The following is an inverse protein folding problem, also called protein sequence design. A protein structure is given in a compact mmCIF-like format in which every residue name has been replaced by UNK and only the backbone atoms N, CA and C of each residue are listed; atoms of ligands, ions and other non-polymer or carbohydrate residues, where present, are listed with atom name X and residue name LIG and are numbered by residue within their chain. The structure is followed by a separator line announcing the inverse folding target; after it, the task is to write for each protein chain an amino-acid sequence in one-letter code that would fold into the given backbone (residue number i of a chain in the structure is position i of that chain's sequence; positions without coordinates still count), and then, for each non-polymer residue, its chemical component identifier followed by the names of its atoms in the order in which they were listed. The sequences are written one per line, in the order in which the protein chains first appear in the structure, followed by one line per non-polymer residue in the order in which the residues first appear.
data_IF_710658567091
#
_entry.id   IF_710658567091
#
_cell.length_a   1.000
_cell.length_b   1.000
_cell.length_c   1.000
_cell.angle_alpha   90.00
_cell.angle_beta   90.00
_cell.angle_gamma   90.00
#
_symmetry.space_group_name_H-M   'P 1'
#
loop_
_entity.id
_entity.type
_entity.pdbx_description
1 polymer ?
#
# COMPACT_ATOMS: atom_id res chain seq x y z
N UNK A 1 26.73 -13.18 3.40
CA UNK A 1 27.35 -11.59 3.53
C UNK A 1 25.72 -11.30 1.74
N UNK A 2 25.19 -10.41 2.28
CA UNK A 2 23.87 -9.97 1.35
C UNK A 2 24.84 -9.05 0.30
N UNK A 3 24.49 -9.40 -1.10
CA UNK A 3 24.67 -8.55 -2.30
C UNK A 3 24.88 -7.26 -2.44
N UNK A 4 25.54 -6.43 -2.39
CA UNK A 4 25.22 -4.91 -2.36
C UNK A 4 25.39 -4.08 -3.46
N UNK A 5 24.16 -3.81 -4.26
CA UNK A 5 24.26 -3.35 -5.63
C UNK A 5 24.59 -1.87 -5.57
N UNK A 6 25.44 -1.66 -6.98
CA UNK A 6 25.67 -0.07 -7.02
C UNK A 6 24.45 0.82 -8.32
N UNK A 7 24.45 1.72 -8.30
CA UNK A 7 23.82 2.89 -8.43
C UNK A 7 24.07 2.14 -10.30
N UNK A 8 25.33 2.46 -10.50
CA UNK A 8 25.56 2.02 -11.71
C UNK A 8 24.53 0.82 -12.43
N UNK A 9 24.25 -0.53 -11.59
CA UNK A 9 23.87 -1.59 -12.51
C UNK A 9 22.46 -1.47 -12.18
N UNK A 10 21.93 -0.39 -11.98
CA UNK A 10 20.55 0.40 -12.11
C UNK A 10 20.66 1.16 -13.42
N UNK A 11 21.51 1.34 -14.35
CA UNK A 11 21.61 2.73 -15.25
C UNK A 11 20.82 2.16 -16.86
N UNK A 12 20.87 0.90 -17.27
CA UNK A 12 19.91 0.59 -17.91
C UNK A 12 18.31 0.92 -17.53
N UNK A 13 17.87 0.45 -16.24
CA UNK A 13 16.74 0.30 -15.78
C UNK A 13 16.38 1.85 -15.62
N UNK A 14 16.75 2.45 -15.36
CA UNK A 14 16.88 3.78 -14.93
C UNK A 14 16.20 4.44 -16.72
N UNK A 15 17.28 4.44 -17.28
CA UNK A 15 17.16 4.81 -18.56
C UNK A 15 15.52 4.36 -19.45
N UNK A 16 15.24 3.09 -18.81
CA UNK A 16 13.67 2.66 -19.34
C UNK A 16 12.47 3.11 -18.45
N UNK A 17 12.64 3.58 -17.34
CA UNK A 17 11.80 4.01 -16.33
C UNK A 17 11.98 5.44 -16.64
N UNK A 18 12.55 6.19 -17.21
CA UNK A 18 12.47 7.55 -17.54
C UNK A 18 11.20 7.52 -18.95
N UNK A 19 11.92 6.73 -19.74
CA UNK A 19 10.40 6.04 -20.31
C UNK A 19 8.99 6.05 -20.53
N UNK A 20 9.29 5.34 -19.61
CA UNK A 20 7.70 4.42 -18.81
C UNK A 20 7.07 5.78 -17.86
N UNK A 21 7.60 6.44 -17.35
CA UNK A 21 7.40 7.55 -16.31
C UNK A 21 5.99 8.50 -17.28
N UNK A 22 6.26 8.92 -18.60
CA UNK A 22 5.85 9.49 -19.75
C UNK A 22 4.07 8.62 -19.83
N UNK A 23 4.32 7.68 -19.35
CA UNK A 23 2.82 6.99 -19.70
C UNK A 23 1.87 6.71 -18.20
N UNK A 24 2.43 7.16 -17.19
CA UNK A 24 1.98 7.65 -15.80
C UNK A 24 0.50 8.51 -15.86
N UNK A 25 -0.09 8.29 -15.27
CA UNK A 25 -1.13 9.02 -14.94
C UNK A 25 -0.77 10.54 -14.67
N UNK A 26 -1.22 11.60 -15.33
CA UNK A 26 -0.74 12.81 -15.54
C UNK A 26 -2.37 13.80 -14.77
N UNK A 27 -1.85 14.81 -13.80
CA UNK A 27 -3.09 15.76 -14.03
C UNK A 27 -4.02 15.74 -14.82
N UNK A 28 -3.54 15.92 -16.33
CA UNK A 28 -4.74 16.40 -17.39
C UNK A 28 -5.60 15.15 -17.61
N UNK A 29 -4.77 14.00 -17.51
CA UNK A 29 -5.27 12.15 -17.77
C UNK A 29 -6.36 11.80 -16.49
N UNK A 30 -6.10 11.97 -15.13
CA UNK A 30 -6.84 12.29 -13.77
C UNK A 30 -8.05 13.20 -14.25
N UNK A 31 -8.28 14.36 -14.52
CA UNK A 31 -9.49 15.04 -15.15
C UNK A 31 -10.34 14.79 -16.30
N UNK A 32 -9.35 14.31 -17.38
CA UNK A 32 -10.37 13.62 -18.39
C UNK A 32 -11.23 12.34 -18.13
N UNK A 33 -10.41 11.31 -17.04
CA UNK A 33 -11.00 10.34 -16.42
C UNK A 33 -12.28 10.94 -15.58
N UNK A 34 -12.10 12.14 -14.75
CA UNK A 34 -12.83 12.30 -14.16
C UNK A 34 -14.56 12.99 -14.67
N UNK A 35 -14.12 13.34 -15.98
CA UNK A 35 -14.58 14.12 -16.72
C UNK A 35 -15.59 13.87 -17.56
N UNK A 36 -14.78 12.23 -18.08
CA UNK A 36 -15.77 11.37 -19.13
C UNK A 36 -17.35 11.74 -19.25
N UNK A 37 -18.03 11.86 -20.18
CA UNK A 37 -19.13 11.56 -20.40
C UNK A 37 -19.89 9.90 -19.87
N UNK A 38 -18.81 8.97 -19.91
CA UNK A 38 -19.68 8.23 -19.27
C UNK A 38 -18.60 6.84 -19.32
N UNK A 39 -18.69 5.84 -18.08
CA UNK A 39 -17.68 5.39 -17.82
C UNK A 39 -16.94 4.20 -18.96
N UNK A 40 -17.31 3.82 -20.03
CA UNK A 40 -17.39 3.41 -21.12
C UNK A 40 -16.00 4.58 -22.03
N UNK A 41 -16.29 5.81 -21.88
CA UNK A 41 -15.67 6.65 -22.66
C UNK A 41 -14.12 6.77 -21.38
N UNK A 42 -14.16 6.91 -20.05
CA UNK A 42 -13.28 6.77 -19.29
C UNK A 42 -12.50 5.49 -19.48
N UNK A 43 -12.64 3.97 -19.81
CA UNK A 43 -12.37 2.91 -20.29
C UNK A 43 -11.68 3.45 -21.22
N UNK A 44 -11.89 4.03 -22.27
CA UNK A 44 -10.82 4.29 -23.40
C UNK A 44 -9.99 5.16 -23.36
N UNK A 45 -9.70 6.14 -22.42
CA UNK A 45 -8.70 7.04 -21.86
C UNK A 45 -7.81 6.17 -21.26
N UNK A 46 -8.07 5.11 -20.12
CA UNK A 46 -6.97 4.52 -19.63
C UNK A 46 -6.57 3.20 -21.18
N UNK A 47 -7.23 2.36 -21.64
CA UNK A 47 -6.84 1.88 -23.15
C UNK A 47 -5.59 2.78 -23.85
N UNK A 48 -6.14 4.07 -24.23
CA UNK A 48 -4.91 5.03 -24.62
C UNK A 48 -3.79 5.30 -23.96
N UNK A 49 -3.78 4.75 -22.28
CA UNK A 49 -2.43 4.95 -21.81
C UNK A 49 -2.01 3.49 -21.56
N UNK A 50 -2.68 2.54 -22.11
CA UNK A 50 -1.94 1.11 -22.44
C UNK A 50 -2.67 0.22 -21.14
N UNK A 51 -3.89 0.38 -20.73
CA UNK A 51 -4.31 -0.72 -19.93
C UNK A 51 -5.15 -1.47 -20.35
N UNK A 52 -5.18 -2.41 -19.94
CA UNK A 52 -5.62 -3.76 -20.95
C UNK A 52 -7.55 -3.14 -20.81
N UNK A 53 -7.67 -3.45 -21.84
CA UNK A 53 -9.59 -3.57 -22.01
C UNK A 53 -10.18 -4.04 -21.07
N UNK A 54 -10.99 -3.49 -20.52
CA UNK A 54 -11.86 -4.05 -19.49
C UNK A 54 -13.74 -3.62 -19.40
N UNK A 55 -14.90 -4.59 -19.03
CA UNK A 55 -15.73 -3.97 -18.75
C UNK A 55 -16.08 -2.97 -17.56
N UNK A 56 -16.21 -1.62 -17.62
CA UNK A 56 -16.16 -0.64 -16.90
C UNK A 56 -17.59 -0.79 -16.07
N UNK A 57 -18.76 -1.49 -16.93
CA UNK A 57 -19.54 -1.70 -15.65
C UNK A 57 -19.35 -2.89 -14.62
N UNK A 58 -18.37 -3.58 -15.10
CA UNK A 58 -17.83 -4.66 -13.83
C UNK A 58 -16.91 -4.77 -12.88
N UNK A 59 -17.40 -4.46 -12.01
CA UNK A 59 -16.59 -4.48 -10.46
C UNK A 59 -14.63 -5.26 -10.42
N UNK A 60 -15.51 -6.76 -11.15
CA UNK A 60 -14.45 -7.83 -11.23
C UNK A 60 -13.83 -7.90 -12.85
N UNK A 61 -14.42 -6.94 -13.44
CA UNK A 61 -13.44 -6.67 -14.38
C UNK A 61 -12.33 -5.90 -14.33
N UNK A 62 -12.75 -4.38 -13.43
CA UNK A 62 -11.90 -3.53 -13.33
C UNK A 62 -10.85 -4.21 -12.24
N UNK A 63 -10.88 -5.31 -11.51
CA UNK A 63 -9.97 -5.61 -10.42
C UNK A 63 -9.14 -7.02 -11.13
N UNK A 64 -9.75 -6.97 -12.21
CA UNK A 64 -9.28 -7.82 -12.70
C UNK A 64 -8.03 -7.42 -14.22
N UNK A 65 -8.52 -6.06 -14.27
CA UNK A 65 -7.78 -4.70 -14.92
C UNK A 65 -6.10 -4.53 -14.06
N UNK A 66 -6.73 -3.82 -13.00
CA UNK A 66 -5.59 -3.63 -12.32
C UNK A 66 -4.62 -4.73 -11.50
N UNK A 67 -5.25 -5.76 -11.51
CA UNK A 67 -4.45 -7.22 -11.02
C UNK A 67 -3.17 -7.08 -12.17
N UNK A 68 -4.20 -7.30 -13.41
CA UNK A 68 -3.07 -7.47 -14.89
C UNK A 68 -1.83 -6.63 -14.74
N UNK A 69 -2.48 -5.13 -14.54
CA UNK A 69 -1.37 -4.04 -14.82
C UNK A 69 -0.24 -3.76 -13.68
N UNK A 70 -0.42 -4.41 -12.31
CA UNK A 70 0.08 -4.70 -11.46
C UNK A 70 1.57 -6.25 -12.22
N UNK A 71 0.89 -7.31 -12.28
CA UNK A 71 1.79 -8.29 -12.70
C UNK A 71 2.49 -7.60 -13.76
N UNK A 72 1.87 -6.94 -15.04
CA UNK A 72 2.48 -6.51 -15.94
C UNK A 72 4.12 -5.65 -15.47
N UNK A 73 3.89 -4.38 -14.59
CA UNK A 73 4.66 -3.94 -13.92
C UNK A 73 5.85 -4.56 -13.20
N UNK A 74 5.58 -5.39 -12.54
CA UNK A 74 6.41 -6.36 -11.80
C UNK A 74 6.86 -7.10 -12.39
N UNK A 75 6.39 -7.49 -13.84
CA UNK A 75 6.90 -9.05 -14.90
C UNK A 75 8.23 -7.52 -15.69
N UNK A 76 7.84 -6.57 -15.86
CA UNK A 76 8.91 -5.59 -16.74
C UNK A 76 9.87 -5.11 -16.09
N UNK A 77 9.56 -4.54 -14.68
CA UNK A 77 10.92 -4.25 -13.85
C UNK A 77 11.64 -5.27 -13.69
N UNK A 78 11.42 -6.64 -13.26
CA UNK A 78 11.75 -7.91 -12.72
C UNK A 78 12.88 -8.32 -13.61
N UNK A 79 12.89 -7.64 -14.76
CA UNK A 79 13.77 -8.42 -15.92
C UNK A 79 14.77 -7.45 -15.84
N UNK A 80 15.37 -6.45 -15.30
CA UNK A 80 16.46 -5.79 -15.49
C UNK A 80 16.29 -5.48 -14.23
N UNK A 81 15.72 -5.71 -12.79
CA UNK A 81 15.72 -5.42 -11.77
C UNK A 81 17.06 -5.80 -10.65
N UNK A 82 18.49 -5.38 -10.54
CA UNK A 82 19.10 -6.05 -9.85
C UNK A 82 19.07 -6.06 -8.57
N UNK A 83 18.75 -5.88 -7.36
CA UNK A 83 17.65 -6.59 -6.30
C UNK A 83 15.99 -6.98 -6.45
N UNK A 84 15.60 -8.22 -6.85
CA UNK A 84 14.59 -8.53 -6.83
C UNK A 84 14.45 -8.02 -5.59
N UNK A 85 14.70 -8.51 -4.59
CA UNK A 85 14.07 -7.90 -3.53
C UNK A 85 13.41 -6.86 -3.11
N UNK A 86 13.39 -5.93 -3.73
CA UNK A 86 13.20 -4.87 -3.84
C UNK A 86 11.52 -4.82 -4.12
N UNK A 87 11.48 -5.21 -5.05
CA UNK A 87 10.03 -5.83 -6.00
C UNK A 87 9.04 -6.50 -4.90
N UNK A 88 9.81 -7.24 -3.93
CA UNK A 88 8.75 -8.13 -3.36
C UNK A 88 8.67 -7.17 -1.74
N UNK A 89 8.89 -6.16 -1.36
CA UNK A 89 8.26 -5.12 -0.44
C UNK A 89 7.20 -4.60 -0.60
N UNK A 90 6.87 -4.41 -2.14
CA UNK A 90 5.51 -4.32 -3.01
C UNK A 90 4.82 -5.46 -3.29
N UNK A 91 5.28 -6.44 -3.53
CA UNK A 91 4.25 -7.64 -3.48
C UNK A 91 3.88 -8.32 -2.16
N UNK A 92 4.71 -7.97 -1.26
CA UNK A 92 4.48 -8.51 0.42
C UNK A 92 2.97 -8.21 0.92
N UNK A 93 2.74 -6.80 0.69
CA UNK A 93 1.39 -6.42 1.02
C UNK A 93 0.06 -7.53 0.66
N UNK A 94 0.16 -7.68 -0.95
CA UNK A 94 -1.25 -7.79 -1.27
C UNK A 94 -1.01 -9.77 -1.22
N UNK A 95 0.19 -10.52 -0.88
CA UNK A 95 -0.35 -11.54 -0.23
C UNK A 95 -0.18 -11.76 1.02
N UNK A 96 -0.08 -10.74 2.20
CA UNK A 96 -1.14 -10.86 3.65
C UNK A 96 -2.24 -10.02 3.66
N UNK A 97 -2.74 -9.71 2.22
CA UNK A 97 -4.16 -8.87 2.02
C UNK A 97 -5.40 -10.56 1.85
N UNK A 98 -4.29 -11.20 0.74
CA UNK A 98 -5.09 -12.35 0.56
C UNK A 98 -4.90 -13.46 1.43
N UNK A 99 -3.90 -13.44 2.62
CA UNK A 99 -3.61 -14.34 3.76
C UNK A 99 -5.15 -13.68 4.67
N UNK A 100 -5.30 -12.51 5.16
CA UNK A 100 -6.52 -11.89 5.90
C UNK A 100 -7.65 -11.95 5.32
N UNK A 101 -7.78 -12.18 4.13
CA UNK A 101 -9.19 -12.67 2.90
C UNK A 101 -9.52 -14.36 2.90
N UNK A 102 -8.35 -15.28 2.90
CA UNK A 102 -8.92 -16.64 3.16
C UNK A 102 -8.69 -17.05 4.17
N UNK A 103 -8.53 -15.96 5.62
CA UNK A 103 -8.92 -16.90 7.26
C UNK A 103 -9.75 -16.18 7.42
N UNK A 104 -10.34 -14.80 7.23
CA UNK A 104 -11.53 -14.59 7.48
C UNK A 104 -13.04 -14.96 6.78
N UNK A 105 -12.53 -15.18 5.55
CA UNK A 105 -13.87 -16.41 5.09
C UNK A 105 -13.33 -18.06 4.99
N UNK A 106 -12.60 -18.24 5.79
CA UNK A 106 -12.23 -19.62 5.95
C UNK A 106 -12.07 -20.50 4.73
N UNK A 107 -11.79 -19.88 3.38
CA UNK A 107 -11.47 -19.80 1.91
C UNK A 107 -12.63 -20.20 1.18
N UNK A 108 -13.81 -19.64 1.94
CA UNK A 108 -15.20 -20.04 1.29
C UNK A 108 -15.64 -18.77 0.46
N UNK A 109 -16.18 -18.61 -0.48
CA UNK A 109 -16.87 -17.54 -1.27
C UNK A 109 -15.91 -16.31 -1.83
N UNK A 110 -14.72 -16.79 -1.23
CA UNK A 110 -13.66 -15.20 -1.33
C UNK A 110 -12.74 -15.17 -2.48
N UNK A 111 -12.94 -16.03 -3.68
CA UNK A 111 -11.78 -15.65 -4.77
C UNK A 111 -12.02 -14.71 -5.69
N UNK A 112 -13.10 -14.06 -5.28
CA UNK A 112 -13.15 -12.35 -5.90
C UNK A 112 -12.71 -11.39 -5.43
N UNK A 113 -12.16 -11.43 -4.23
CA UNK A 113 -11.42 -10.57 -3.06
C UNK A 113 -9.86 -11.16 -3.06
N UNK A 114 -9.10 -11.84 -4.09
CA UNK A 114 -7.56 -12.23 -4.00
C UNK A 114 -7.42 -11.06 -4.85
N UNK A 115 -6.43 -10.81 -4.48
CA UNK A 115 -5.27 -9.67 -5.22
C UNK A 115 -4.60 -10.63 -5.75
N UNK A 116 -4.37 -10.39 -7.51
CA UNK A 116 -3.12 -10.93 -8.02
C UNK A 116 -1.57 -9.20 -7.99
N UNK A 117 -0.80 -10.00 -8.49
CA UNK A 117 0.21 -9.55 -8.25
C UNK A 117 1.35 -9.12 -6.92
N UNK A 118 0.73 -10.49 -5.86
CA UNK A 118 1.71 -10.60 -4.49
C UNK A 118 2.82 -11.60 -5.21
N UNK A 119 3.72 -12.31 -4.37
CA UNK A 119 4.56 -13.45 -4.56
C UNK A 119 4.32 -14.54 -4.97
N UNK A 120 3.04 -14.92 -4.32
CA UNK A 120 2.20 -16.32 -4.45
C UNK A 120 0.92 -15.91 -5.38
N UNK A 121 0.88 -16.87 -6.21
CA UNK A 121 -0.44 -17.44 -7.18
C UNK A 121 -1.74 -17.17 -5.91
N UNK A 122 -2.34 -16.25 -6.18
CA UNK A 122 -3.50 -16.12 -5.55
C UNK A 122 -4.72 -17.41 -5.52
N UNK A 123 -4.76 -18.45 -6.73
CA UNK A 123 -5.84 -19.51 -6.68
C UNK A 123 -4.99 -20.61 -6.35
N UNK A 124 -3.60 -20.70 -6.41
CA UNK A 124 -2.92 -21.70 -5.79
C UNK A 124 -2.72 -21.19 -4.03
N UNK A 125 -2.73 -20.39 -3.73
CA UNK A 125 -2.70 -19.89 -2.27
C UNK A 125 -3.93 -20.53 -1.38
N UNK A 126 -4.70 -20.19 -2.25
CA UNK A 126 -7.03 -20.65 -1.66
C UNK A 126 -6.85 -22.06 -1.91
N UNK A 127 -6.21 -22.72 -3.12
CA UNK A 127 -6.07 -24.23 -2.84
C UNK A 127 -5.35 -24.48 -2.07
N UNK A 128 -3.97 -24.44 -1.65
CA UNK A 128 -3.38 -24.71 -0.01
C UNK A 128 -4.00 -24.41 1.06
N UNK A 129 -4.35 -23.55 1.11
CA UNK A 129 -5.51 -23.27 2.32
C UNK A 129 -6.36 -24.01 2.56
N UNK A 130 -7.33 -24.59 1.92
CA UNK A 130 -8.43 -25.51 1.74
C UNK A 130 -7.70 -26.98 1.88
N UNK A 131 -6.83 -27.03 1.66
CA UNK A 131 -6.00 -28.60 1.82
C UNK A 131 -5.22 -28.29 2.81
N UNK A 132 -4.51 -27.51 3.68
CA UNK A 132 -4.45 -27.49 4.80
C UNK A 132 -2.73 -27.44 4.87
N UNK A 133 -2.17 -27.11 3.81
CA UNK A 133 -1.08 -27.26 3.13
C UNK A 133 0.00 -26.00 3.34
N UNK A 134 -0.28 -25.29 4.15
CA UNK A 134 0.18 -24.00 3.73
C UNK A 134 1.77 -24.07 4.61
N UNK A 135 2.06 -24.77 5.25
CA UNK A 135 3.13 -25.04 5.79
C UNK A 135 4.18 -25.26 5.48
N UNK A 136 3.97 -25.76 4.16
CA UNK A 136 4.79 -26.39 3.35
C UNK A 136 5.00 -25.13 2.23
N UNK A 137 3.90 -24.36 2.16
CA UNK A 137 4.08 -23.30 0.54
C UNK A 137 4.92 -22.23 1.46
N UNK A 138 4.51 -21.79 2.53
CA UNK A 138 4.45 -20.00 3.72
C UNK A 138 5.91 -20.39 3.95
N UNK A 139 6.60 -19.20 4.56
CA UNK A 139 7.86 -19.51 5.32
C UNK A 139 7.13 -19.55 7.10
N UNK A 140 7.86 -20.09 7.68
CA UNK A 140 7.37 -20.57 8.89
C UNK A 140 6.78 -19.42 9.95
N UNK A 141 7.40 -18.16 9.64
CA UNK A 141 7.02 -17.46 10.76
C UNK A 141 5.04 -17.03 10.12
N UNK A 142 4.99 -17.20 8.66
CA UNK A 142 3.61 -16.33 7.70
C UNK A 142 2.88 -17.28 8.01
N UNK A 143 3.29 -19.01 7.94
CA UNK A 143 2.42 -20.15 8.26
C UNK A 143 2.28 -19.91 9.98
N UNK A 144 2.69 -19.77 11.10
CA UNK A 144 2.22 -19.35 12.35
C UNK A 144 1.39 -18.29 12.81
N UNK A 145 1.51 -16.92 11.90
CA UNK A 145 0.98 -16.11 11.86
C UNK A 145 -0.56 -15.82 11.20
N UNK A 146 -0.89 -17.09 10.36
CA UNK A 146 -1.99 -17.64 9.72
C UNK A 146 -2.71 -18.40 10.78
N UNK A 147 -1.71 -19.25 11.49
CA UNK A 147 -2.28 -20.36 12.54
C UNK A 147 -3.22 -19.26 13.82
N UNK A 148 -2.17 -18.39 14.12
CA UNK A 148 -2.84 -17.32 15.05
C UNK A 148 -3.56 -16.51 14.96
N UNK A 149 -3.67 -16.30 13.15
CA UNK A 149 -5.07 -15.43 12.57
C UNK A 149 -6.29 -16.09 13.06
N UNK A 150 -6.25 -17.03 12.48
CA UNK A 150 -7.35 -18.93 12.73
C UNK A 150 -7.69 -18.66 14.12
N UNK A 151 -6.68 -19.11 15.24
CA UNK A 151 -6.98 -19.13 16.61
C UNK A 151 -7.96 -18.01 16.78
N UNK A 152 -7.13 -16.39 17.16
CA UNK A 152 -8.08 -15.26 17.50
C UNK A 152 -9.25 -14.86 16.90
N UNK A 153 -9.74 -15.67 15.58
CA UNK A 153 -11.06 -15.28 14.49
C UNK A 153 -11.79 -16.44 15.29
N UNK A 154 -11.06 -17.68 15.71
CA UNK A 154 -12.37 -18.65 16.55
C UNK A 154 -12.20 -18.26 18.10
N UNK A 155 -11.72 -17.91 18.41
CA UNK A 155 -11.72 -17.25 19.75
C UNK A 155 -12.88 -16.07 20.18
N UNK A 156 -12.44 -14.99 19.01
CA UNK A 156 -13.27 -13.59 19.10
C UNK A 156 -13.99 -13.63 18.64
N UNK A 157 -14.73 -14.58 17.39
CA UNK A 157 -15.39 -13.96 16.45
C UNK A 157 -14.99 -12.59 15.58
N UNK A 158 -13.97 -11.84 15.81
CA UNK A 158 -13.83 -10.50 15.76
C UNK A 158 -12.76 -10.54 14.46
N UNK A 159 -12.94 -10.26 13.35
CA UNK A 159 -12.09 -10.21 12.56
C UNK A 159 -10.74 -9.15 12.29
N UNK A 160 -10.92 -8.31 13.08
CA UNK A 160 -9.50 -7.32 13.69
C UNK A 160 -8.85 -7.88 13.96
N UNK A 161 -8.72 -8.81 15.23
CA UNK A 161 -8.05 -9.42 16.15
C UNK A 161 -7.16 -10.57 14.79
N UNK A 162 -7.12 -11.14 14.05
CA UNK A 162 -6.91 -11.77 12.71
C UNK A 162 -6.26 -10.49 12.21
N UNK A 163 -6.70 -9.19 11.67
CA UNK A 163 -5.71 -8.25 11.00
C UNK A 163 -4.46 -7.98 11.62
N UNK A 164 -4.93 -7.83 13.13
CA UNK A 164 -3.50 -7.19 14.22
C UNK A 164 -2.28 -8.01 14.26
N UNK A 165 -2.58 -9.16 14.03
CA UNK A 165 -1.74 -10.44 13.99
C UNK A 165 -1.15 -10.47 12.40
N UNK A 166 -1.80 -10.55 11.24
CA UNK A 166 -0.97 -10.42 9.89
C UNK A 166 -0.76 -9.56 9.37
N UNK A 167 -1.18 -7.91 9.94
CA UNK A 167 -0.09 -6.72 9.89
C UNK A 167 0.77 -6.58 10.41
N UNK A 168 0.82 -6.91 11.63
CA UNK A 168 1.96 -6.77 12.44
C UNK A 168 3.21 -7.82 12.19
N UNK A 169 2.41 -8.85 11.11
CA UNK A 169 3.68 -10.19 10.91
C UNK A 169 4.10 -9.08 9.50
N UNK A 170 3.69 -8.80 8.80
CA UNK A 170 3.84 -8.07 7.66
C UNK A 170 4.91 -6.77 7.37
N UNK A 171 4.21 -6.28 8.54
CA UNK A 171 5.35 -4.95 8.45
C UNK A 171 6.56 -5.42 9.03
N UNK A 172 7.00 -6.73 10.06
CA UNK A 172 7.80 -7.23 10.85
C UNK A 172 8.57 -7.85 9.27
N UNK A 173 8.36 -8.53 8.37
CA UNK A 173 8.41 -9.12 7.15
C UNK A 173 9.18 -7.71 6.08
N UNK A 174 7.88 -6.55 6.14
CA UNK A 174 8.78 -5.77 5.45
C UNK A 174 10.01 -5.19 6.02
N UNK A 175 10.13 -4.90 6.84
CA UNK A 175 11.40 -4.25 7.55
C UNK A 175 12.37 -4.88 7.59
N UNK A 176 12.52 -6.47 7.21
CA UNK A 176 13.68 -7.53 7.78
C UNK A 176 13.90 -7.24 5.90
N UNK A 177 13.24 -7.18 4.97
CA UNK A 177 13.64 -7.40 3.80
C UNK A 177 13.95 -5.60 3.29
N UNK A 178 13.91 -4.71 4.04
CA UNK A 178 14.20 -3.33 4.05
C UNK A 178 15.83 -3.40 4.17
N UNK A 179 15.63 -4.14 5.31
CA UNK A 179 17.01 -4.04 6.07
C UNK A 179 17.98 -5.02 5.10
N UNK A 180 17.56 -6.37 4.79
CA UNK A 180 18.26 -6.92 3.59
C UNK A 180 18.81 -6.30 2.66
N UNK A 181 18.13 -5.49 1.71
CA UNK A 181 18.00 -4.78 0.80
C UNK A 181 19.26 -3.87 1.21
N UNK A 182 19.42 -3.15 1.83
CA UNK A 182 20.49 -1.79 2.58
C UNK A 182 20.74 -0.83 1.77
N UNK A 183 19.24 -0.04 1.37
CA UNK A 183 19.02 1.15 1.00
C UNK A 183 18.42 1.79 2.01
N UNK A 184 18.60 2.87 2.00
CA UNK A 184 18.45 4.40 2.76
C UNK A 184 17.32 4.62 2.63
N UNK A 185 16.73 4.79 1.39
CA UNK A 185 15.52 5.24 0.39
C UNK A 185 14.34 4.54 0.48
N UNK A 186 14.69 3.49 0.60
CA UNK A 186 13.35 2.05 0.68
C UNK A 186 13.48 1.99 2.41
N UNK A 187 14.51 1.68 3.31
CA UNK A 187 13.73 2.25 4.78
C UNK A 187 13.41 3.58 5.09
N UNK A 188 13.67 4.45 4.61
CA UNK A 188 12.51 5.65 4.54
C UNK A 188 11.21 5.89 3.95
N UNK A 189 10.48 4.80 2.93
CA UNK A 189 9.74 4.65 2.63
C UNK A 189 9.14 3.63 3.14
N UNK A 190 9.65 2.78 4.14
CA UNK A 190 9.44 2.14 4.76
C UNK A 190 8.56 2.44 6.35
N UNK A 191 9.87 3.41 7.01
CA UNK A 191 9.17 3.88 8.01
C UNK A 191 8.14 5.14 7.88
N UNK A 192 7.93 5.67 6.95
CA UNK A 192 7.04 7.01 6.28
C UNK A 192 5.81 6.22 6.79
N UNK A 193 5.64 4.73 6.03
CA UNK A 193 4.42 4.22 5.82
C UNK A 193 3.89 3.67 6.98
N UNK A 194 4.96 3.19 8.04
CA UNK A 194 4.47 2.42 9.63
C UNK A 194 4.54 3.89 10.07
N UNK A 195 4.45 4.76 10.28
CA UNK A 195 4.68 6.06 11.22
C UNK A 195 3.42 7.08 10.87
N UNK A 196 3.27 6.57 9.23
CA UNK A 196 1.48 7.13 8.38
C UNK A 196 0.15 5.90 9.38
N UNK A 197 0.57 5.16 9.62
CA UNK A 197 -0.69 3.48 10.22
C UNK A 197 -0.05 4.08 11.83
N UNK A 198 0.93 4.05 12.15
CA UNK A 198 0.91 4.41 13.78
C UNK A 198 0.01 5.38 14.31
N UNK A 199 -0.02 6.71 13.27
CA UNK A 199 -0.39 7.85 13.81
C UNK A 199 -1.82 7.93 13.19
N UNK A 200 -2.40 6.89 12.24
CA UNK A 200 -3.75 6.75 12.02
C UNK A 200 -4.91 6.03 13.00
N UNK A 201 -3.88 5.10 13.22
CA UNK A 201 -4.25 3.96 14.51
C UNK A 201 -4.17 4.59 15.82
N UNK A 202 -2.82 5.65 16.22
CA UNK A 202 -3.39 6.96 17.63
C UNK A 202 -4.71 7.24 17.44
N UNK A 203 -5.05 8.19 16.37
CA UNK A 203 -6.35 9.38 16.39
C UNK A 203 -7.87 8.62 16.24
N UNK A 204 -7.06 7.50 15.38
CA UNK A 204 -8.79 5.94 15.41
C UNK A 204 -8.64 5.43 16.79
N UNK A 205 -7.61 5.46 18.10
CA UNK A 205 -7.84 4.90 19.34
C UNK A 205 -8.60 5.58 20.04
N UNK A 206 -7.86 7.35 19.93
CA UNK A 206 -8.43 8.13 20.42
C UNK A 206 -9.76 8.96 20.38
N UNK A 207 -10.43 8.45 19.25
CA UNK A 207 -11.32 9.12 19.11
C UNK A 207 -12.85 7.76 19.58
N UNK A 208 -11.91 6.66 19.53
CA UNK A 208 -12.98 5.54 19.83
C UNK A 208 -12.39 5.58 21.60
N UNK A 209 -11.86 6.18 22.09
CA UNK A 209 -11.61 6.00 23.65
C UNK A 209 -11.15 4.78 23.93
N UNK A 210 -10.27 4.51 23.37
CA UNK A 210 -9.39 2.99 23.88
C UNK A 210 -8.42 3.34 24.78
N UNK A 211 -8.20 2.94 25.58
CA UNK A 211 -6.86 2.65 26.70
C UNK A 211 -5.54 2.30 25.89
N UNK A 212 -4.55 2.61 26.63
CA UNK A 212 -3.34 2.31 26.40
C UNK A 212 -2.87 0.90 25.57
N UNK A 213 -3.34 -0.14 26.49
CA UNK A 213 -3.24 -1.23 25.95
C UNK A 213 -3.61 -1.69 24.79
N UNK A 214 -4.83 -1.19 24.36
CA UNK A 214 -5.68 -1.21 23.18
C UNK A 214 -4.10 -0.70 21.65
N UNK A 215 -4.16 0.75 22.41
CA UNK A 215 -2.82 1.20 21.48
C UNK A 215 -1.46 0.34 21.50
N UNK A 216 -1.03 0.04 22.43
CA UNK A 216 -0.11 -1.02 22.46
C UNK A 216 0.22 -2.17 22.02
N UNK A 217 -0.99 -2.76 21.29
CA UNK A 217 -1.02 -3.83 20.94
C UNK A 217 -1.32 -3.28 19.11
N UNK A 218 -2.05 -2.34 18.91
CA UNK A 218 -1.91 -1.92 17.47
C UNK A 218 -0.93 -1.15 16.57
N UNK A 219 0.02 -0.81 17.47
CA UNK A 219 1.74 0.19 16.91
C UNK A 219 2.31 -0.75 16.25
N UNK A 220 2.85 -0.17 15.47
CA UNK A 220 3.54 -1.01 14.51
C UNK A 220 5.36 -0.27 14.93
N UNK A 221 5.89 -1.56 15.20
CA UNK A 221 7.85 -1.45 15.71
C UNK A 221 8.42 -0.57 13.85
N UNK A 222 9.34 0.00 13.46
CA UNK A 222 10.32 0.20 12.69
C UNK A 222 9.81 1.33 11.90
N UNK A 223 8.99 2.27 12.62
CA UNK A 223 9.06 3.85 12.35
C UNK A 223 10.02 4.67 12.98
N UNK A 224 10.02 6.13 12.43
CA UNK A 224 10.95 7.40 12.84
C UNK A 224 10.00 7.46 14.31
N UNK A 225 8.94 7.19 14.68
CA UNK A 225 8.68 7.47 15.69
C UNK A 225 8.31 5.76 16.58
N UNK A 226 9.14 6.31 17.48
CA UNK A 226 8.88 5.25 18.32
C UNK A 226 7.22 4.92 19.00
N UNK A 227 6.49 3.39 19.02
CA UNK A 227 5.46 3.26 19.87
C UNK A 227 5.22 4.09 21.29
N UNK A 228 6.51 3.62 21.96
CA UNK A 228 6.13 3.78 23.20
C UNK A 228 5.91 5.85 23.26
N UNK A 229 7.06 6.53 22.31
CA UNK A 229 7.11 7.76 22.45
C UNK A 229 5.55 8.37 22.13
N UNK A 230 4.34 7.82 21.08
CA UNK A 230 3.20 7.42 20.66
C UNK A 230 2.03 7.38 21.41
N UNK A 231 2.33 6.31 22.63
CA UNK A 231 1.53 5.86 23.56
C UNK A 231 1.79 6.77 25.37
N UNK A 232 2.44 7.46 24.67
CA UNK A 232 3.05 8.54 25.99
C UNK A 232 2.40 10.00 25.69
N UNK A 233 2.41 10.30 24.08
CA UNK A 233 2.19 11.63 23.97
C UNK A 233 0.49 11.81 23.93
N UNK A 234 0.50 13.11 24.75
CA UNK A 234 -1.00 13.88 24.25
C UNK A 234 -1.30 14.33 22.67
N UNK A 235 -2.74 13.78 22.63
CA UNK A 235 -3.14 14.29 21.13
C UNK A 235 -2.66 15.86 20.53
N UNK A 236 -2.17 16.43 21.41
CA UNK A 236 -1.76 18.03 21.36
C UNK A 236 -0.87 18.33 20.81
N UNK A 237 0.29 17.12 20.98
CA UNK A 237 1.59 17.10 20.63
C UNK A 237 2.15 16.10 19.26
N UNK A 238 1.28 15.88 18.87
CA UNK A 238 1.72 14.99 18.08
C UNK A 238 2.44 15.52 16.49
N UNK A 239 2.18 17.13 16.23
CA UNK A 239 2.88 18.05 15.56
C UNK A 239 4.29 17.91 15.69
N UNK A 240 4.52 18.05 17.34
CA UNK A 240 5.51 18.39 17.81
C UNK A 240 6.78 16.67 18.00
N UNK A 241 6.07 15.60 17.84
CA UNK A 241 6.69 14.54 18.33
C UNK A 241 6.99 13.93 16.43
N UNK A 242 6.68 14.07 15.46
CA UNK A 242 6.30 14.06 14.26
C UNK A 242 7.33 15.50 13.22
N UNK A 243 7.56 16.22 14.36
CA UNK A 243 8.31 17.25 13.64
C UNK A 243 9.43 17.23 12.60
N UNK A 244 10.25 16.05 12.69
CA UNK A 244 11.38 16.01 12.54
C UNK A 244 11.13 14.96 11.03
N UNK A 245 9.91 14.36 10.95
CA UNK A 245 9.64 13.67 10.18
C UNK A 245 8.96 13.74 8.68
N UNK A 246 8.73 13.27 7.63
CA UNK A 246 8.06 13.48 6.69
C UNK A 246 6.15 13.24 6.78
N UNK A 247 5.98 13.41 7.76
CA UNK A 247 4.36 13.16 8.40
C UNK A 247 3.90 14.89 9.34
N UNK A 248 4.84 15.69 9.84
CA UNK A 248 4.41 16.68 10.07
C UNK A 248 3.31 17.28 9.79
N UNK A 249 2.82 17.53 9.14
CA UNK A 249 1.15 18.40 8.25
C UNK A 249 0.39 17.06 8.77
N UNK A 250 0.59 15.67 7.96
CA UNK A 250 -0.55 15.08 8.73
C UNK A 250 -0.38 14.75 10.38
N UNK A 251 -0.02 15.11 11.11
CA UNK A 251 0.55 15.31 12.73
C UNK A 251 -0.79 16.27 13.41
N UNK A 252 -0.53 17.19 12.61
CA UNK A 252 -1.22 18.37 12.70
C UNK A 252 -2.78 18.28 12.55
N UNK A 253 -3.12 17.88 11.33
CA UNK A 253 -3.95 17.63 10.97
C UNK A 253 -4.87 16.57 12.37
N UNK A 254 -3.87 15.42 12.47
CA UNK A 254 -4.50 14.82 13.74
C UNK A 254 -4.78 15.18 14.74
N UNK A 255 -4.03 16.34 15.47
CA UNK A 255 -4.02 16.92 16.36
C UNK A 255 -6.02 17.60 16.64
N UNK A 256 -6.33 18.45 15.16
CA UNK A 256 -7.08 18.66 14.39
C UNK A 256 -8.35 18.26 15.22
N UNK A 257 -7.97 16.64 14.66
CA UNK A 257 -9.62 15.78 14.10
C UNK A 257 -9.32 15.14 15.91
N UNK A 258 -8.17 15.00 16.86
CA UNK A 258 -8.58 14.37 18.17
C UNK A 258 -9.44 15.90 18.90
N UNK A 259 -9.32 17.08 18.41
CA UNK A 259 -10.04 17.85 18.92
C UNK A 259 -11.32 17.92 18.58
N UNK A 260 -11.77 17.26 17.58
CA UNK A 260 -13.50 17.61 17.12
C UNK A 260 -13.71 17.54 15.80
N UNK A 261 -12.26 18.14 15.70
CA UNK A 261 -12.57 18.17 14.33
C UNK A 261 -11.93 17.74 13.00
N UNK A 262 -12.06 18.00 11.28
CA UNK A 262 -11.23 17.09 10.32
C UNK A 262 -11.71 15.74 10.05
N UNK A 263 -11.79 15.17 9.50
CA UNK A 263 -11.83 13.97 8.59
C UNK A 263 -10.45 12.51 8.54
N UNK A 264 -10.82 11.92 9.19
CA UNK A 264 -10.24 10.56 8.91
C UNK A 264 -9.23 10.09 7.38
N UNK A 265 -10.15 9.98 6.43
CA UNK A 265 -9.77 10.08 5.13
C UNK A 265 -8.92 11.56 4.81
N UNK A 266 -9.09 12.92 5.13
CA UNK A 266 -8.04 13.80 4.91
C UNK A 266 -6.71 13.45 5.83
N UNK A 267 -6.81 12.76 6.61
CA UNK A 267 -5.86 12.30 7.44
C UNK A 267 -4.83 11.22 6.86
N UNK A 268 -5.69 9.95 6.43
CA UNK A 268 -4.60 8.98 5.45
C UNK A 268 -4.66 9.40 4.07
N UNK A 269 -5.05 10.59 3.48
CA UNK A 269 -5.19 11.04 1.73
C UNK A 269 -3.62 11.44 2.19
N UNK A 270 -3.52 12.69 3.73
CA UNK A 270 -1.91 13.25 3.58
C UNK A 270 -0.76 12.43 4.60
N UNK A 271 -0.82 11.18 5.06
CA UNK A 271 -0.24 10.37 5.06
C UNK A 271 0.72 9.94 3.91
N UNK A 272 -0.53 9.18 3.13
CA UNK A 272 -0.09 8.67 1.71
C UNK A 272 0.65 9.55 0.72
N UNK A 273 0.11 10.72 0.54
CA UNK A 273 1.21 12.09 -0.23
C UNK A 273 2.73 12.32 0.21
N UNK A 274 2.53 12.26 2.16
CA UNK A 274 3.88 12.42 2.30
C UNK A 274 4.76 11.11 1.71
N UNK A 275 3.99 10.05 1.82
CA UNK A 275 4.50 8.80 0.85
C UNK A 275 5.07 9.12 -0.58
N UNK A 276 4.02 9.52 -1.43
CA UNK A 276 4.13 9.78 -2.20
C UNK A 276 5.61 11.11 -2.80
N UNK A 277 5.40 12.12 -1.99
CA UNK A 277 6.69 12.89 -1.49
C UNK A 277 8.24 12.66 -2.17
N UNK A 278 8.24 11.15 -1.67
CA UNK A 278 9.35 10.71 -1.75
C UNK A 278 10.05 9.99 -2.87
N UNK A 279 8.81 9.50 -3.32
CA UNK A 279 8.60 9.37 -5.00
C UNK A 279 8.61 10.64 -5.73
N UNK A 280 8.27 11.73 -5.93
CA UNK A 280 8.73 12.80 -6.27
C UNK A 280 10.17 13.15 -6.03
N UNK A 281 10.79 13.48 -5.08
CA UNK A 281 12.37 13.28 -5.04
C UNK A 281 12.80 12.28 -5.83
N UNK A 282 12.64 11.06 -5.70
CA UNK A 282 13.49 10.14 -6.42
C UNK A 282 13.51 10.52 -7.94
N UNK A 283 12.21 11.04 -8.82
CA UNK A 283 12.16 11.64 -10.25
C UNK A 283 13.46 12.68 -10.39
N UNK A 284 13.75 12.97 -9.14
CA UNK A 284 15.39 14.13 -9.92
C UNK A 284 16.48 13.50 -9.73
N UNK A 285 16.29 12.22 -9.91
CA UNK A 285 17.38 11.48 -9.31
C UNK A 285 18.00 10.73 -11.20
N UNK A 286 18.84 10.89 -11.59
CA UNK A 286 18.89 10.30 -13.05
C UNK A 286 19.22 8.98 -13.42
N UNK A 287 19.82 8.07 -12.39
CA UNK A 287 20.10 6.52 -12.06
C UNK A 287 20.00 6.51 -10.87
N UNK A 288 20.14 4.92 -10.56
CA UNK A 288 19.92 4.07 -9.23
C UNK A 288 18.91 3.58 -8.88
N UNK A 289 19.07 3.19 -7.68
CA UNK A 289 17.65 2.45 -6.77
C UNK A 289 16.69 2.87 -6.69
N UNK A 290 16.90 4.63 -6.39
CA UNK A 290 16.13 5.59 -6.46
C UNK A 290 15.25 6.00 -7.35
N UNK A 291 15.77 6.15 -8.29
CA UNK A 291 14.54 5.83 -9.79
C UNK A 291 13.97 4.58 -10.03
N UNK A 292 14.20 3.68 -9.35
CA UNK A 292 13.39 2.19 -9.83
C UNK A 292 12.51 2.27 -8.83
N UNK A 293 12.59 2.73 -7.55
CA UNK A 293 11.86 3.07 -6.34
C UNK A 293 10.28 3.94 -6.12
N UNK A 294 11.02 4.83 -6.67
CA UNK A 294 9.75 6.04 -7.24
C UNK A 294 9.32 5.87 -8.18
N UNK A 295 9.54 5.45 -9.33
CA UNK A 295 8.38 4.45 -10.40
C UNK A 295 7.65 3.47 -9.48
N UNK A 296 8.16 2.49 -8.32
CA UNK A 296 7.03 1.79 -8.25
C UNK A 296 6.28 2.28 -7.17
N UNK A 297 6.55 3.25 -6.52
CA UNK A 297 5.74 4.06 -5.46
C UNK A 297 4.89 5.04 -6.64
N UNK A 298 5.10 5.95 -7.05
CA UNK A 298 4.52 6.34 -8.42
C UNK A 298 3.01 4.84 -8.87
N UNK A 299 3.38 3.95 -9.77
CA UNK A 299 2.66 3.43 -10.44
C UNK A 299 2.01 2.90 -9.65
N UNK A 300 1.91 2.11 -8.58
CA UNK A 300 1.04 1.70 -7.38
C UNK A 300 0.04 2.55 -6.82
N UNK A 301 1.00 4.04 -6.68
CA UNK A 301 0.03 5.31 -6.77
C UNK A 301 -1.42 5.16 -7.98
N UNK A 302 -0.88 5.07 -9.03
CA UNK A 302 -1.76 5.38 -10.13
C UNK A 302 -2.51 3.87 -10.22
N UNK A 303 -2.70 2.73 -10.07
CA UNK A 303 -3.56 1.50 -9.96
C UNK A 303 -4.58 2.06 -9.05
N UNK A 304 -4.00 2.68 -7.48
CA UNK A 304 -4.93 2.96 -6.47
C UNK A 304 -6.05 3.95 -6.83
N UNK A 305 -5.40 5.25 -7.79
CA UNK A 305 -5.96 6.07 -8.16
C UNK A 305 -6.99 6.07 -8.98
N UNK A 306 -7.06 4.74 -10.34
CA UNK A 306 -7.80 4.41 -11.47
C UNK A 306 -8.88 3.52 -10.64
N UNK A 307 -8.70 3.10 -10.03
CA UNK A 307 -9.50 2.05 -9.18
C UNK A 307 -10.44 3.10 -8.19
N UNK A 308 -10.03 3.84 -7.67
CA UNK A 308 -11.00 5.18 -6.90
C UNK A 308 -11.48 5.48 -7.88
N UNK A 309 -11.21 6.25 -8.89
CA UNK A 309 -11.74 7.01 -9.93
C UNK A 309 -13.21 6.14 -10.73
N UNK A 310 -13.09 5.19 -11.02
CA UNK A 310 -13.61 3.88 -11.55
C UNK A 310 -14.39 3.69 -10.66
N UNK A 311 -14.57 2.80 -9.36
CA UNK A 311 -15.31 2.48 -8.40
C UNK A 311 -15.87 3.76 -8.04
N UNK A 312 -15.60 5.09 -7.98
CA UNK A 312 -16.45 6.38 -7.80
C UNK A 312 -17.48 6.72 -8.42
N UNK A 313 -16.84 6.72 -9.85
CA UNK A 313 -17.94 7.07 -11.13
C UNK A 313 -19.19 6.13 -11.07
N UNK A 314 -18.83 4.27 -11.74
CA UNK A 314 -19.93 3.49 -11.01
C UNK A 314 -20.75 3.83 -9.95
N UNK A 315 -20.07 3.72 -8.67
CA UNK A 315 -21.17 4.12 -7.32
C UNK A 315 -21.83 5.53 -7.70
N UNK A 316 -21.59 6.40 -8.78
CA UNK A 316 -22.38 7.28 -8.94
C UNK A 316 -21.84 8.75 -8.07
N UNK A 317 -20.79 9.14 -7.67
CA UNK A 317 -20.22 10.11 -6.75
C UNK A 317 -19.77 11.14 -8.05
N UNK A 318 -20.04 12.28 -7.43
CA UNK A 318 -19.85 13.75 -8.45
C UNK A 318 -17.86 13.56 -8.50
N UNK A 319 -17.23 13.49 -9.34
CA UNK A 319 -15.94 14.39 -9.47
C UNK A 319 -15.50 15.21 -8.65
N UNK A 320 -15.81 16.22 -8.23
CA UNK A 320 -15.83 16.41 -6.70
C UNK A 320 -15.53 15.19 -5.42
N UNK A 321 -16.32 14.73 -5.46
CA UNK A 321 -16.29 14.07 -3.92
C UNK A 321 -14.87 12.41 -4.68
N UNK A 322 -14.56 12.43 -5.82
CA UNK A 322 -13.67 11.58 -6.06
C UNK A 322 -12.41 12.03 -5.83
N UNK A 323 -12.52 13.61 -6.12
CA UNK A 323 -11.63 14.16 -5.93
C UNK A 323 -10.77 14.23 -4.83
N UNK A 324 -11.76 14.40 -3.40
CA UNK A 324 -11.33 14.61 -2.37
C UNK A 324 -10.83 13.38 -1.87
N UNK A 325 -10.76 12.22 -2.10
CA UNK A 325 -10.39 10.63 -2.11
C UNK A 325 -9.50 10.50 -3.15
N UNK A 326 -8.64 11.26 -3.54
CA UNK A 326 -7.06 10.87 -4.73
C UNK A 326 -6.65 11.71 -3.62
N UNK A 327 -5.11 10.85 -4.12
CA UNK A 327 -3.97 11.29 -3.45
C UNK A 327 -3.54 12.22 -4.95
N UNK A 328 -2.20 13.36 -4.24
CA UNK A 328 -1.56 13.67 -5.16
C UNK A 328 -1.26 12.46 -6.20
N UNK A 329 -0.71 13.08 -6.90
CA UNK A 329 -0.29 13.25 -8.46
C UNK A 329 1.30 12.60 -8.73
N UNK A 330 2.32 11.85 -9.06
CA UNK A 330 4.05 11.46 -8.96
C UNK A 330 4.07 13.23 -10.43
N UNK A 331 3.74 13.54 -10.80
CA UNK A 331 3.86 14.51 -12.26
C UNK A 331 4.28 16.01 -11.51
#
# INVERSE_FOLDING_TARGET
MTKKYHDTEYLYLSACIHSWETRLLTPERREQLLSAPTDRDAARVLEEMGWPAFDPESEAALDQAVGRRREELFARLGKDMPDARILDVFRLPTDYHNLKVLVKSRGEDCRRLLMAGGRWDPEQLLSDYRQRELRDFLPAETAQAVQQARQALAETGNGQECDLVLDGTCFRELTRLADAVDCPALTDYLRTRIDGVNLCSAVRAHRLRKGPDFLHRVLLEGGSVPPAALEEAAPADLRELYAATPLREAAGLAEGICAGGGSMTALEKQCDNSVLRLAAKARRTPFGVETALGYLIAAEAELTAVRTIMTGRRAGLSADAIRERLRDIYG
#
